data_IF_022699082324
#
_entry.id   IF_022699082324
#
_cell.length_a   1.000
_cell.length_b   1.000
_cell.length_c   1.000
_cell.angle_alpha   90.00
_cell.angle_beta   90.00
_cell.angle_gamma   90.00
#
_symmetry.space_group_name_H-M   'P 1'
#
loop_
_entity.id
_entity.type
_entity.pdbx_description
1 polymer ?
#
# COMPACT_ATOMS: atom_id res chain seq x y z
N UNK A 1 -1.98 -40.62 -32.26
CA UNK A 1 -2.09 -41.54 -31.07
C UNK A 1 -1.54 -40.57 -29.76
N UNK A 2 -1.94 -40.70 -28.90
CA UNK A 2 -1.30 -39.77 -27.51
C UNK A 2 -1.32 -38.20 -27.28
N UNK A 3 -2.64 -37.84 -27.31
CA UNK A 3 -3.31 -38.18 -25.99
C UNK A 3 -2.53 -37.46 -24.64
N UNK A 4 -3.19 -36.35 -24.59
CA UNK A 4 -3.02 -35.87 -22.57
C UNK A 4 -2.20 -36.00 -21.65
N UNK A 5 -1.78 -35.06 -22.21
CA UNK A 5 -0.74 -34.16 -20.52
C UNK A 5 -0.84 -32.93 -20.76
N UNK A 6 -1.08 -31.82 -21.77
CA UNK A 6 -0.77 -30.24 -21.70
C UNK A 6 -2.19 -29.74 -20.65
N UNK A 7 -3.38 -30.87 -20.10
CA UNK A 7 -4.80 -30.51 -19.96
C UNK A 7 -5.02 -30.29 -18.14
N UNK A 8 -4.19 -30.54 -17.52
CA UNK A 8 -4.72 -31.15 -16.21
C UNK A 8 -4.02 -30.18 -15.16
N UNK A 9 -2.77 -29.19 -14.91
CA UNK A 9 -2.31 -28.59 -13.89
C UNK A 9 -2.29 -27.45 -13.62
N UNK A 10 -2.73 -26.37 -13.91
CA UNK A 10 -2.99 -25.10 -13.59
C UNK A 10 -4.49 -24.54 -13.28
N UNK A 11 -5.81 -25.15 -13.54
CA UNK A 11 -6.71 -25.33 -12.72
C UNK A 11 -7.03 -25.02 -11.17
N UNK A 12 -6.83 -23.58 -11.07
CA UNK A 12 -8.01 -23.46 -9.78
C UNK A 12 -6.93 -22.14 -8.68
N UNK A 13 -6.69 -21.48 -9.32
CA UNK A 13 -6.77 -19.94 -8.48
C UNK A 13 -8.25 -19.22 -7.91
N UNK A 14 -8.73 -20.20 -7.20
CA UNK A 14 -10.02 -19.88 -6.83
C UNK A 14 -10.28 -18.66 -6.63
N UNK A 15 -10.81 -18.00 -7.10
CA UNK A 15 -11.78 -16.59 -6.53
C UNK A 15 -12.33 -16.68 -5.42
N UNK A 16 -11.10 -16.17 -4.17
CA UNK A 16 -11.95 -16.02 -3.12
C UNK A 16 -13.05 -14.86 -3.16
N UNK A 17 -13.91 -15.48 -3.41
CA UNK A 17 -14.88 -14.48 -2.52
C UNK A 17 -15.37 -14.49 -1.49
N UNK A 18 -14.18 -13.63 -0.81
CA UNK A 18 -14.65 -13.03 0.84
C UNK A 18 -15.32 -12.29 0.80
N UNK A 19 -16.74 -12.47 1.23
CA UNK A 19 -17.47 -11.25 2.23
C UNK A 19 -16.65 -10.69 2.88
N UNK A 20 -16.27 -9.33 2.10
CA UNK A 20 -15.79 -8.41 3.44
C UNK A 20 -16.61 -7.82 4.51
N UNK A 21 -15.82 -8.39 5.60
CA UNK A 21 -16.88 -7.89 6.98
C UNK A 21 -16.33 -6.90 7.03
N UNK A 22 -17.10 -6.10 7.37
CA UNK A 22 -17.09 -4.25 7.25
C UNK A 22 -17.91 -4.28 8.65
N UNK A 23 -16.54 -4.49 9.79
CA UNK A 23 -16.93 -4.17 10.99
C UNK A 23 -16.98 -2.70 11.80
N UNK A 24 -16.58 -1.69 10.58
CA UNK A 24 -16.51 -0.59 11.02
C UNK A 24 -17.16 -0.14 10.02
N UNK A 25 -17.63 0.81 10.75
CA UNK A 25 -18.44 2.21 9.78
C UNK A 25 -17.85 2.84 8.80
N UNK A 26 -18.42 3.69 7.86
CA UNK A 26 -17.84 4.76 7.15
C UNK A 26 -16.59 6.17 8.49
N UNK A 27 -17.67 6.50 9.22
CA UNK A 27 -17.27 7.51 10.36
C UNK A 27 -15.94 6.84 11.03
N UNK A 28 -16.15 5.63 11.42
CA UNK A 28 -15.24 5.03 12.34
C UNK A 28 -13.96 5.05 11.28
N UNK A 29 -14.00 4.28 10.16
CA UNK A 29 -13.13 4.48 9.61
C UNK A 29 -12.21 5.91 9.35
N UNK A 30 -13.20 7.01 8.81
CA UNK A 30 -12.31 8.37 8.93
C UNK A 30 -12.32 9.03 10.18
N UNK A 31 -12.55 9.15 11.50
CA UNK A 31 -12.17 8.81 12.78
C UNK A 31 -10.41 8.32 12.67
N UNK A 32 -10.58 6.48 12.62
CA UNK A 32 -8.91 6.31 12.28
C UNK A 32 -8.14 6.65 11.56
N UNK A 33 -8.88 7.48 10.16
CA UNK A 33 -7.92 7.80 9.31
C UNK A 33 -7.15 9.45 10.00
N UNK A 34 -8.07 9.88 9.92
CA UNK A 34 -7.47 11.17 10.84
C UNK A 34 -6.88 11.24 12.10
N UNK A 35 -7.14 10.15 12.82
CA UNK A 35 -6.29 10.06 14.47
C UNK A 35 -4.91 9.61 13.92
N UNK A 36 -4.43 9.00 12.75
CA UNK A 36 -3.31 8.24 12.15
C UNK A 36 -2.96 9.54 11.16
N UNK A 37 -3.45 10.74 10.50
CA UNK A 37 -2.98 11.12 9.99
C UNK A 37 -2.09 12.38 11.44
N UNK A 38 -2.96 12.70 12.17
CA UNK A 38 -2.70 13.54 13.41
C UNK A 38 -1.54 13.33 14.19
N UNK A 39 -0.68 11.50 14.25
CA UNK A 39 -0.04 11.18 15.07
C UNK A 39 1.46 11.47 14.23
N UNK A 40 0.71 11.00 12.79
CA UNK A 40 1.91 11.14 11.62
C UNK A 40 2.69 12.53 11.41
N UNK A 41 1.66 13.32 11.65
CA UNK A 41 1.91 15.14 11.63
C UNK A 41 2.65 15.13 12.72
N UNK A 42 1.88 15.43 14.33
CA UNK A 42 2.32 15.46 15.59
C UNK A 42 3.59 14.92 15.96
N UNK A 43 3.52 13.68 15.84
CA UNK A 43 4.54 12.61 16.86
C UNK A 43 5.54 11.93 15.50
N UNK A 44 5.58 12.10 14.20
CA UNK A 44 6.31 11.72 13.08
C UNK A 44 7.10 9.93 13.16
N UNK A 45 7.44 9.89 12.57
CA UNK A 45 8.29 7.83 12.62
C UNK A 45 9.97 8.56 12.26
N UNK A 46 10.48 7.75 13.07
CA UNK A 46 12.35 7.66 13.70
C UNK A 46 12.24 6.99 11.67
N UNK A 47 13.50 7.48 11.55
CA UNK A 47 13.76 7.67 10.26
C UNK A 47 15.36 7.64 10.11
N UNK A 48 16.37 6.65 10.17
CA UNK A 48 17.25 6.48 10.64
C UNK A 48 18.24 6.50 9.25
N UNK A 49 17.77 6.07 8.38
CA UNK A 49 18.41 6.54 6.99
C UNK A 49 18.35 7.51 6.28
N UNK A 50 19.39 8.94 6.01
CA UNK A 50 20.23 10.07 5.79
C UNK A 50 19.29 10.10 4.31
N UNK A 51 19.55 9.41 2.97
CA UNK A 51 18.63 9.55 2.00
C UNK A 51 17.43 9.34 1.83
N UNK A 52 16.70 8.23 2.68
CA UNK A 52 15.01 8.58 2.75
C UNK A 52 14.58 9.59 3.47
N UNK A 53 15.46 10.71 4.40
CA UNK A 53 15.10 11.86 5.05
C UNK A 53 14.91 13.22 4.18
N UNK A 54 16.04 12.76 3.44
CA UNK A 54 16.34 13.88 2.44
C UNK A 54 15.15 13.87 1.03
N UNK A 55 14.56 12.61 0.98
CA UNK A 55 13.68 12.58 -0.15
C UNK A 55 12.43 12.67 0.30
N UNK A 56 11.82 12.74 1.63
CA UNK A 56 10.47 12.95 2.40
C UNK A 56 10.63 14.50 2.82
N UNK A 57 12.19 14.99 2.87
CA UNK A 57 11.75 16.78 3.27
C UNK A 57 11.86 17.22 2.00
N UNK A 58 12.38 17.01 1.12
CA UNK A 58 12.35 17.98 -0.25
C UNK A 58 10.71 17.38 -0.61
N UNK A 59 9.99 16.52 -0.09
CA UNK A 59 8.55 16.43 -0.79
C UNK A 59 7.46 16.75 0.07
N UNK A 60 8.05 17.66 1.66
CA UNK A 60 7.57 18.51 2.37
C UNK A 60 7.02 18.54 3.63
N UNK A 61 7.88 17.47 3.86
CA UNK A 61 8.08 16.28 5.40
C UNK A 61 8.79 17.43 6.29
N UNK A 62 8.47 17.60 7.23
CA UNK A 62 9.69 18.34 8.47
C UNK A 62 10.18 17.25 9.41
N UNK A 63 11.56 18.02 9.38
CA UNK A 63 12.35 17.00 10.69
C UNK A 63 12.51 17.60 11.94
N UNK A 64 12.04 16.70 13.27
CA UNK A 64 12.35 17.28 14.37
C UNK A 64 13.10 15.93 15.35
N UNK A 65 14.76 16.27 15.32
CA UNK A 65 15.54 15.26 16.10
C UNK A 65 15.86 14.35 14.92
N UNK A 66 15.25 13.27 14.98
CA UNK A 66 15.77 12.12 14.64
C UNK A 66 14.42 11.23 13.23
N UNK A 67 13.00 12.42 14.02
CA UNK A 67 11.98 12.10 13.23
C UNK A 67 11.27 13.11 12.12
N UNK A 68 11.47 12.10 11.15
CA UNK A 68 10.22 12.88 10.00
C UNK A 68 8.87 12.47 10.40
N UNK A 69 8.38 14.51 10.47
CA UNK A 69 7.02 15.14 10.59
C UNK A 69 6.36 14.44 8.63
N UNK A 70 4.74 14.24 8.95
CA UNK A 70 4.70 13.71 7.79
C UNK A 70 3.21 14.72 7.91
N UNK A 71 3.31 15.98 7.09
CA UNK A 71 1.79 16.91 7.12
C UNK A 71 0.86 15.89 6.41
N UNK A 72 -0.75 16.20 7.05
CA UNK A 72 -1.82 15.56 6.52
C UNK A 72 -2.00 15.55 4.62
N UNK A 73 -1.73 16.55 4.34
CA UNK A 73 -1.73 17.08 2.64
C UNK A 73 -0.68 16.35 2.39
N UNK A 74 0.20 16.06 2.44
CA UNK A 74 1.56 15.50 1.88
C UNK A 74 1.27 14.05 1.74
N UNK A 75 0.61 12.94 2.88
CA UNK A 75 -0.06 11.79 2.65
C UNK A 75 -0.95 11.49 2.06
N UNK A 76 -2.23 12.47 2.02
CA UNK A 76 -3.25 12.38 0.89
C UNK A 76 -2.56 12.25 -0.42
N UNK A 77 -1.78 13.77 -1.20
CA UNK A 77 -1.11 13.46 -1.97
C UNK A 77 -0.77 12.38 -2.51
N UNK A 78 0.14 11.84 -1.78
CA UNK A 78 1.04 10.24 -1.67
C UNK A 78 -0.12 9.79 -1.96
N UNK A 79 -1.03 9.26 -1.37
CA UNK A 79 -2.22 8.38 -1.54
C UNK A 79 -3.04 8.25 -2.90
N UNK A 80 -3.72 9.42 -2.89
CA UNK A 80 -3.94 9.98 -4.53
C UNK A 80 -3.32 9.41 -5.51
N UNK A 81 -2.31 10.01 -5.39
CA UNK A 81 -1.00 8.83 -6.28
C UNK A 81 -0.82 7.67 -6.58
N UNK A 82 -1.13 6.87 -5.65
CA UNK A 82 -0.88 5.37 -5.82
C UNK A 82 -1.94 4.66 -6.11
N UNK A 83 -1.49 3.86 -7.25
CA UNK A 83 -2.85 3.46 -8.25
C UNK A 83 -3.37 2.22 -7.21
N UNK A 84 -4.54 1.82 -7.36
CA UNK A 84 -5.10 0.89 -7.08
C UNK A 84 -4.60 -0.41 -7.17
N UNK A 85 -4.05 -1.11 -8.19
CA UNK A 85 -3.69 -2.10 -9.18
C UNK A 85 -2.24 -1.98 -9.24
N UNK A 86 -1.17 -3.03 -8.95
CA UNK A 86 -0.19 -2.99 -9.38
C UNK A 86 -0.13 -4.44 -10.41
N UNK A 87 0.95 -4.34 -11.33
CA UNK A 87 0.80 -5.64 -12.26
C UNK A 87 2.44 -5.85 -12.29
N UNK A 88 2.40 -7.22 -11.54
CA UNK A 88 4.32 -7.87 -11.09
C UNK A 88 4.43 -8.88 -12.39
N UNK A 89 5.30 -8.32 -13.22
CA UNK A 89 6.27 -9.76 -14.12
C UNK A 89 7.14 -10.70 -13.59
N UNK A 90 6.96 -11.46 -13.26
CA UNK A 90 8.10 -12.95 -13.30
C UNK A 90 9.05 -12.80 -14.41
N UNK A 91 10.53 -13.11 -13.93
CA UNK A 91 11.34 -13.81 -15.15
C UNK A 91 10.97 -14.55 -16.44
N UNK A 92 10.28 -15.61 -15.77
CA UNK A 92 9.54 -16.70 -16.54
C UNK A 92 8.26 -16.46 -17.51
N UNK A 93 7.83 -14.92 -17.61
CA UNK A 93 6.65 -14.52 -17.96
C UNK A 93 5.51 -14.05 -17.13
N UNK A 94 5.16 -15.05 -15.97
CA UNK A 94 3.83 -15.19 -15.59
C UNK A 94 3.99 -13.14 -15.17
N UNK A 95 2.69 -13.26 -15.40
CA UNK A 95 1.83 -11.88 -14.82
C UNK A 95 1.07 -12.07 -13.39
N UNK A 96 1.62 -11.24 -12.40
CA UNK A 96 0.41 -11.51 -11.50
C UNK A 96 -0.20 -9.81 -11.06
N UNK A 97 -1.92 -9.76 -10.54
CA UNK A 97 -1.54 -8.12 -10.23
C UNK A 97 -1.86 -8.39 -8.59
N UNK A 98 -1.66 -7.39 -8.28
CA UNK A 98 -1.88 -6.99 -6.53
C UNK A 98 -2.79 -5.92 -6.36
N UNK A 99 -3.78 -6.17 -5.50
CA UNK A 99 -5.17 -5.24 -5.03
C UNK A 99 -6.23 -5.98 -6.04
N UNK A 100 -6.09 -7.02 -6.05
CA UNK A 100 -7.88 -7.70 -6.57
C UNK A 100 -8.62 -8.58 -5.22
#
# INVERSE_FOLDING_TARGET
MTTILDSTFHRMAQRRNFMQFNILSPEEVEAIHQATLRILSEIGVTLTHVKAREVLTSSGAAIRDERVLLPPNLVEACIARCPHQVTLRGRGGAVKTLGD
#
